data_IF_138084382764
#
_entry.id   IF_138084382764
#
_cell.length_a   1.000
_cell.length_b   1.000
_cell.length_c   1.000
_cell.angle_alpha   90.00
_cell.angle_beta   90.00
_cell.angle_gamma   90.00
#
_symmetry.space_group_name_H-M   'P 1'
#
loop_
_entity.id
_entity.type
_entity.pdbx_description
1 polymer ?
#
# COMPACT_ATOMS: atom_id res chain seq x y z
N UNK A 1 14.48 16.40 -6.61
CA UNK A 1 13.42 15.77 -6.14
C UNK A 1 12.82 14.26 -6.17
N UNK A 2 13.30 13.92 -7.37
CA UNK A 2 12.23 12.76 -8.11
C UNK A 2 13.14 11.50 -7.28
N UNK A 3 14.47 11.20 -6.74
CA UNK A 3 14.89 9.92 -6.15
C UNK A 3 14.24 10.28 -4.47
N UNK A 4 13.73 11.04 -3.60
CA UNK A 4 13.15 11.14 -2.54
C UNK A 4 11.65 10.90 -2.92
N UNK A 5 11.03 10.80 -3.99
CA UNK A 5 9.59 10.84 -4.39
C UNK A 5 9.32 9.39 -4.60
N UNK A 6 10.64 9.05 -5.41
CA UNK A 6 10.76 7.66 -5.46
C UNK A 6 10.78 6.62 -4.44
N UNK A 7 11.63 6.97 -3.19
CA UNK A 7 11.89 6.71 -2.13
C UNK A 7 10.93 6.26 -1.43
N UNK A 8 9.62 7.36 -1.02
CA UNK A 8 8.75 7.45 -0.23
C UNK A 8 7.34 6.41 -1.13
N UNK A 9 7.49 6.09 -2.21
CA UNK A 9 7.06 5.41 -3.11
C UNK A 9 7.18 3.45 -2.88
N UNK A 10 8.80 3.16 -3.04
CA UNK A 10 9.71 2.00 -2.59
C UNK A 10 9.32 1.46 -1.51
N UNK A 11 9.20 2.63 -0.25
CA UNK A 11 9.14 1.95 0.94
C UNK A 11 7.65 2.15 1.45
N UNK A 12 6.84 2.74 0.95
CA UNK A 12 5.30 1.88 0.73
C UNK A 12 5.35 1.12 0.41
N UNK A 13 5.04 0.74 -1.29
CA UNK A 13 4.77 -0.22 -1.62
C UNK A 13 5.13 -1.91 -1.23
N UNK A 14 7.31 -1.38 -0.75
CA UNK A 14 7.28 -2.94 0.05
C UNK A 14 7.34 -2.83 1.26
N UNK A 15 7.45 -1.75 2.18
CA UNK A 15 7.01 -1.64 3.49
C UNK A 15 5.53 -2.07 3.77
N UNK A 16 4.19 -1.80 3.11
CA UNK A 16 3.24 -2.87 3.20
C UNK A 16 3.06 -4.11 1.76
N UNK A 17 3.36 -4.11 1.07
CA UNK A 17 2.93 -5.21 0.00
C UNK A 17 3.62 -6.38 0.86
N UNK A 18 4.76 -6.14 1.00
CA UNK A 18 5.49 -7.84 2.05
C UNK A 18 4.90 -8.39 3.16
N UNK A 19 4.60 -7.32 3.74
CA UNK A 19 3.32 -8.18 5.08
C UNK A 19 2.29 -8.18 4.07
N UNK A 20 2.10 -8.08 3.49
CA UNK A 20 0.21 -7.89 3.17
C UNK A 20 0.41 -9.33 2.11
N UNK A 21 1.24 -9.72 1.32
CA UNK A 21 1.52 -10.84 1.12
C UNK A 21 1.47 -12.29 2.37
N UNK A 22 2.24 -12.06 2.92
CA UNK A 22 2.23 -12.76 4.41
C UNK A 22 1.38 -12.57 5.00
N UNK A 23 0.61 -11.78 5.27
CA UNK A 23 -0.92 -11.59 5.57
C UNK A 23 -1.55 -12.28 5.18
N UNK A 24 -1.94 -12.12 3.85
CA UNK A 24 -3.16 -12.65 2.79
C UNK A 24 -2.88 -14.70 2.82
N UNK A 25 -2.01 -15.19 3.16
CA UNK A 25 -1.41 -15.96 2.47
C UNK A 25 -1.53 -16.80 4.09
N UNK A 26 -0.92 -16.21 5.53
CA UNK A 26 -1.31 -16.84 6.64
C UNK A 26 -2.97 -16.45 6.83
N UNK A 27 -3.68 -15.69 6.47
CA UNK A 27 -5.04 -15.35 6.73
C UNK A 27 -6.20 -16.60 5.68
N UNK A 28 -5.52 -16.80 4.79
CA UNK A 28 -6.34 -17.70 3.71
C UNK A 28 -6.06 -19.45 4.29
N UNK A 29 -4.87 -19.86 4.81
CA UNK A 29 -4.81 -20.98 5.66
C UNK A 29 -5.65 -21.24 7.14
N UNK A 30 -5.16 -19.95 7.97
CA UNK A 30 -5.93 -20.59 8.91
C UNK A 30 -6.64 -19.55 9.94
N UNK A 31 -7.51 -19.18 8.80
CA UNK A 31 -8.44 -17.97 9.25
C UNK A 31 -8.13 -16.59 10.57
N UNK A 32 -7.10 -16.63 10.66
CA UNK A 32 -6.25 -15.67 11.52
C UNK A 32 -5.49 -14.16 11.24
N UNK A 33 -6.32 -13.10 11.73
CA UNK A 33 -5.16 -12.13 11.48
C UNK A 33 -3.81 -12.33 11.59
N UNK A 34 -2.94 -12.00 10.30
CA UNK A 34 -1.51 -12.51 10.90
C UNK A 34 -0.77 -10.92 11.97
N UNK A 35 0.21 -11.62 12.81
CA UNK A 35 0.64 -10.14 14.24
C UNK A 35 1.97 -9.76 13.31
N UNK A 36 2.27 -8.90 12.95
CA UNK A 36 3.43 -8.30 12.30
C UNK A 36 4.26 -7.47 13.50
N UNK A 37 5.42 -8.17 14.34
CA UNK A 37 5.83 -7.04 15.38
C UNK A 37 4.75 -6.85 16.69
N UNK A 38 4.00 -7.77 16.82
CA UNK A 38 2.91 -7.23 18.10
C UNK A 38 1.23 -6.44 17.20
N UNK A 39 1.71 -6.27 16.20
CA UNK A 39 0.57 -5.39 15.49
C UNK A 39 -0.54 -5.83 14.71
N UNK A 40 -1.75 -6.45 15.01
CA UNK A 40 -2.71 -7.14 13.85
C UNK A 40 -2.27 -6.48 12.51
N UNK A 41 -1.89 -7.28 11.35
CA UNK A 41 -1.21 -6.32 10.22
C UNK A 41 -2.78 -6.56 9.57
N UNK A 42 -3.13 -5.61 9.00
CA UNK A 42 -4.14 -5.49 7.63
C UNK A 42 -5.66 -6.01 8.56
N UNK A 43 -5.67 -5.97 10.15
CA UNK A 43 -6.70 -5.96 11.15
C UNK A 43 -7.13 -4.90 12.00
N UNK A 44 -8.30 -4.77 12.59
CA UNK A 44 -8.66 -3.55 13.30
C UNK A 44 -9.29 -2.28 12.47
N UNK A 45 -8.99 -2.47 11.26
CA UNK A 45 -9.95 -1.51 10.19
C UNK A 45 -11.05 -1.85 9.48
N UNK A 46 -11.82 -0.83 9.10
CA UNK A 46 -13.06 -0.88 8.44
C UNK A 46 -13.34 -1.83 7.61
N UNK A 47 -12.40 -2.58 7.12
CA UNK A 47 -12.23 -3.57 5.98
C UNK A 47 -12.80 -5.02 7.23
N UNK A 48 -12.47 -4.76 8.21
CA UNK A 48 -12.82 -6.21 8.85
C UNK A 48 -14.60 -6.33 9.30
N UNK A 49 -15.41 -5.24 9.20
CA UNK A 49 -16.76 -5.85 9.53
C UNK A 49 -17.49 -5.83 8.33
N UNK A 50 -16.61 -6.72 7.12
CA UNK A 50 -17.44 -7.92 6.02
C UNK A 50 -17.15 -9.07 6.30
N UNK A 51 -16.13 -9.11 7.02
CA UNK A 51 -15.54 -10.67 7.85
C UNK A 51 -14.96 -11.18 6.48
N UNK A 52 -14.19 -12.90 7.55
CA UNK A 52 -12.83 -13.38 7.18
C UNK A 52 -12.73 -13.55 5.42
N UNK A 53 -13.64 -14.47 4.49
CA UNK A 53 -14.17 -14.68 3.11
C UNK A 53 -13.55 -13.22 2.14
N UNK A 54 -13.77 -11.94 2.79
CA UNK A 54 -13.78 -10.40 2.12
C UNK A 54 -12.41 -10.12 2.71
N UNK A 55 -12.03 -10.40 3.63
CA UNK A 55 -10.49 -9.99 4.19
C UNK A 55 -9.57 -10.22 3.19
N UNK A 56 -9.64 -11.42 2.95
CA UNK A 56 -8.11 -12.54 1.70
C UNK A 56 -8.15 -11.26 0.53
N UNK A 57 -9.56 -11.43 -0.08
CA UNK A 57 -9.42 -10.82 -1.26
C UNK A 57 -8.79 -9.13 -1.05
N UNK A 58 -9.85 -8.98 0.28
CA UNK A 58 -8.82 -7.03 -0.02
C UNK A 58 -7.50 -7.18 0.20
N UNK A 59 -7.07 -7.88 0.95
CA UNK A 59 -5.29 -7.75 1.27
C UNK A 59 -5.18 -7.99 0.03
N UNK A 60 -5.33 -9.23 -0.74
CA UNK A 60 -4.67 -9.25 -2.02
C UNK A 60 -4.61 -8.56 -2.84
N UNK A 61 -5.99 -7.34 -2.92
CA UNK A 61 -6.28 -6.43 -3.44
C UNK A 61 -5.12 -4.83 -3.43
N UNK A 62 -4.97 -5.21 -1.74
CA UNK A 62 -4.09 -3.80 -1.52
C UNK A 62 -2.78 -4.10 -2.07
N UNK A 63 -2.18 -5.65 -1.94
CA UNK A 63 -0.79 -6.29 -1.95
C UNK A 63 -0.90 -5.68 -4.15
N UNK A 64 -1.87 -5.75 -4.85
CA UNK A 64 -1.68 -4.94 -6.07
C UNK A 64 -1.38 -3.71 -6.37
N UNK A 65 -2.56 -2.82 -5.18
CA UNK A 65 -1.66 -1.34 -5.39
C UNK A 65 -0.51 -1.13 -4.75
N UNK A 66 0.08 -2.33 -3.95
CA UNK A 66 1.16 -2.31 -3.50
C UNK A 66 2.28 -1.93 -4.59
N UNK A 67 2.35 -3.24 -5.17
CA UNK A 67 2.80 -3.86 -6.40
C UNK A 67 3.12 -2.48 -7.24
N UNK A 68 2.03 -2.21 -8.02
CA UNK A 68 1.85 -0.46 -8.63
C UNK A 68 2.70 0.38 -7.88
N UNK A 69 2.43 0.59 -6.88
CA UNK A 69 3.52 1.62 -6.02
C UNK A 69 4.41 1.68 -6.29
N UNK A 70 5.06 0.09 -5.94
CA UNK A 70 6.44 -0.36 -6.61
C UNK A 70 7.31 0.61 -7.69
N UNK A 71 5.75 -0.23 -8.80
CA UNK A 71 6.41 0.12 -10.21
C UNK A 71 6.34 1.39 -10.30
N UNK A 72 5.72 2.27 -9.67
CA UNK A 72 5.73 3.88 -10.04
C UNK A 72 7.35 4.20 -9.02
N UNK A 73 7.47 3.66 -7.97
CA UNK A 73 8.57 4.15 -7.71
C UNK A 73 10.04 4.19 -8.69
N UNK A 74 9.94 2.49 -9.62
CA UNK A 74 10.84 2.51 -10.51
C UNK A 74 10.62 3.59 -11.64
N UNK A 75 9.57 3.63 -12.14
CA UNK A 75 9.08 4.73 -13.32
C UNK A 75 9.60 6.18 -12.65
N UNK A 76 9.54 6.29 -11.43
CA UNK A 76 10.00 8.03 -11.04
C UNK A 76 11.67 7.73 -11.00
N UNK A 77 12.11 6.75 -10.73
CA UNK A 77 13.75 6.71 -10.45
C UNK A 77 13.90 6.61 -12.33
N UNK A 78 13.45 6.37 -13.44
CA UNK A 78 13.48 6.09 -14.28
C UNK A 78 13.26 7.07 -15.12
N UNK A 79 12.94 8.13 -14.50
CA UNK A 79 12.14 9.34 -15.51
C UNK A 79 11.23 9.24 -16.68
N UNK A 80 10.20 8.37 -16.45
CA UNK A 80 9.70 7.52 -16.97
C UNK A 80 8.24 8.61 -17.71
N UNK A 81 7.81 8.62 -18.77
CA UNK A 81 6.50 9.87 -18.83
C UNK A 81 5.76 9.28 -18.36
N UNK A 82 4.61 10.02 -17.86
CA UNK A 82 3.61 9.66 -17.10
C UNK A 82 3.43 9.46 -15.88
N UNK A 83 4.69 8.93 -15.41
CA UNK A 83 4.98 8.71 -13.32
C UNK A 83 3.88 9.49 -12.66
N UNK A 84 4.29 11.06 -12.88
CA UNK A 84 3.16 11.67 -12.20
C UNK A 84 1.23 11.42 -12.38
N UNK A 85 1.29 10.90 -13.45
CA UNK A 85 0.10 11.04 -13.75
C UNK A 85 -0.78 10.09 -12.97
N UNK A 86 -0.07 8.70 -13.18
CA UNK A 86 0.21 7.29 -13.01
C UNK A 86 0.27 7.32 -11.17
N UNK A 87 1.00 8.21 -10.08
CA UNK A 87 0.72 8.82 -9.40
C UNK A 87 -0.44 9.20 -8.66
N UNK A 88 -0.91 10.12 -8.96
CA UNK A 88 -1.58 10.93 -9.55
C UNK A 88 -3.32 10.01 -9.07
N UNK A 89 -3.12 9.11 -10.43
CA UNK A 89 -4.40 8.07 -10.89
C UNK A 89 -4.61 7.28 -9.52
N UNK A 90 -3.47 6.63 -8.44
CA UNK A 90 -3.06 5.31 -7.96
C UNK A 90 -3.97 6.19 -6.33
N UNK A 91 -3.40 7.49 -6.25
CA UNK A 91 -4.10 8.17 -4.69
C UNK A 91 -4.90 7.68 -4.22
N UNK A 92 -6.38 7.55 -4.89
CA UNK A 92 -7.64 7.58 -4.52
C UNK A 92 -7.86 6.26 -3.82
N UNK A 93 -7.20 5.06 -4.69
CA UNK A 93 -6.79 3.33 -4.58
C UNK A 93 -6.36 3.27 -3.38
N UNK A 94 -4.45 3.79 -2.85
CA UNK A 94 -4.28 3.71 -1.93
C UNK A 94 -4.72 4.19 -0.34
N UNK A 95 -5.59 5.51 -0.72
CA UNK A 95 -6.47 5.90 0.36
C UNK A 95 -7.53 4.96 0.70
N UNK A 96 -8.05 4.41 -0.20
CA UNK A 96 -9.35 4.05 0.21
C UNK A 96 -8.59 2.56 1.35
N UNK A 97 -7.25 1.85 0.79
CA UNK A 97 -6.80 1.04 1.46
C UNK A 97 -6.31 1.61 2.41
N UNK A 98 -5.82 2.53 3.02
CA UNK A 98 -4.89 3.09 4.07
C UNK A 98 -5.90 3.26 4.92
N UNK A 99 -7.27 3.89 4.31
CA UNK A 99 -8.14 3.90 5.85
C UNK A 99 -8.96 2.74 5.83
N UNK A 100 -9.35 1.95 4.85
CA UNK A 100 -9.66 0.48 5.28
C UNK A 100 -9.12 -0.46 6.25
N UNK A 101 -7.61 -0.40 6.01
CA UNK A 101 -6.67 -1.37 6.87
C UNK A 101 -6.39 -0.71 8.32
N UNK A 102 -7.09 0.93 8.46
CA UNK A 102 -6.49 1.63 9.34
C UNK A 102 -4.82 1.67 9.62
N UNK A 103 -4.00 2.00 7.97
CA UNK A 103 -2.42 2.19 8.29
C UNK A 103 -2.47 3.66 8.40
N UNK A 104 -2.03 4.33 9.36
CA UNK A 104 -1.35 5.29 10.13
C UNK A 104 -0.40 6.55 9.09
N UNK A 105 0.83 5.11 8.50
CA UNK A 105 1.98 5.89 7.85
C UNK A 105 1.50 6.24 6.41
N UNK A 106 0.44 5.15 5.88
CA UNK A 106 -0.17 5.17 4.34
C UNK A 106 -0.10 6.92 3.33
N UNK A 107 -1.30 7.53 4.70
CA UNK A 107 -1.42 8.73 3.70
C UNK A 107 -0.32 9.93 3.83
N UNK A 108 0.32 9.73 5.24
CA UNK A 108 1.73 10.87 5.10
C UNK A 108 2.38 10.71 4.37
N UNK A 109 3.24 9.81 4.01
CA UNK A 109 4.08 9.27 2.54
C UNK A 109 3.25 9.33 1.53
N UNK A 110 1.81 9.05 1.01
CA UNK A 110 1.51 9.13 -0.20
C UNK A 110 1.16 10.89 -0.34
N UNK A 111 1.56 11.86 0.30
CA UNK A 111 1.16 12.81 0.30
C UNK A 111 3.13 13.37 0.46
N UNK A 112 4.15 13.23 0.76
CA UNK A 112 4.97 13.31 0.85
C UNK A 112 5.49 13.14 -0.77
N UNK A 113 5.38 12.32 -1.20
CA UNK A 113 5.57 11.80 -2.72
C UNK A 113 4.48 12.49 -3.76
N UNK A 114 3.53 12.81 -3.36
CA UNK A 114 2.83 13.57 -4.43
C UNK A 114 3.41 15.09 -3.90
N UNK A 115 3.59 15.73 -2.97
CA UNK A 115 4.76 17.26 -2.96
C UNK A 115 5.59 17.23 -3.73
N UNK A 116 6.91 16.09 -3.61
CA UNK A 116 7.84 16.04 -3.94
C UNK A 116 8.06 15.83 -5.58
N UNK A 117 6.97 15.31 -6.44
CA UNK A 117 6.70 15.26 -7.63
C UNK A 117 6.37 16.09 -8.32
N UNK A 118 6.17 16.97 -7.60
CA UNK A 118 5.50 19.06 -8.03
C UNK A 118 6.64 20.14 -7.64
N UNK A 119 7.62 19.39 -6.85
CA UNK A 119 9.00 20.65 -6.44
C UNK A 119 10.32 20.19 -7.06
#
# INVERSE_FOLDING_TARGET
MRVAAAVCSLVLGLGFGLPGVFGALHLARTGEVWTFVGFPTYGGGPFERWGIPTSVALVVGFVLVCAAEVVLGVLILADAPGAKALSIALLPFELAYWVGFALPFGPPLGIARTVLLFL
#
